data_IF_534236840519
#
_entry.id   IF_534236840519
#
_cell.length_a   1.000
_cell.length_b   1.000
_cell.length_c   1.000
_cell.angle_alpha   90.00
_cell.angle_beta   90.00
_cell.angle_gamma   90.00
#
_symmetry.space_group_name_H-M   'P 1'
#
loop_
_entity.id
_entity.type
_entity.pdbx_description
1 polymer ?
#
# COMPACT_ATOMS: atom_id res chain seq x y z
N UNK A 1 5.42 11.91 48.80
CA UNK A 1 5.14 11.92 47.54
C UNK A 1 5.73 12.96 46.90
N UNK A 2 6.81 13.06 45.90
CA UNK A 2 7.53 14.11 45.71
C UNK A 2 6.98 15.55 44.49
N UNK A 3 6.83 16.76 44.09
CA UNK A 3 6.57 16.96 43.53
C UNK A 3 6.97 16.77 42.06
N UNK A 4 8.22 15.95 41.74
CA UNK A 4 8.91 16.13 40.70
C UNK A 4 8.87 14.95 40.00
N UNK A 5 8.47 13.08 41.42
CA UNK A 5 7.97 12.57 41.19
C UNK A 5 6.34 12.56 40.32
N UNK A 6 5.61 13.61 40.43
CA UNK A 6 4.41 14.11 39.48
C UNK A 6 4.35 14.40 38.49
N UNK A 7 5.86 15.29 38.00
CA UNK A 7 5.86 15.72 36.70
C UNK A 7 6.66 14.84 35.57
N UNK A 8 7.39 13.98 36.36
CA UNK A 8 7.58 12.57 35.42
C UNK A 8 6.95 11.73 35.34
N UNK A 9 5.67 11.51 36.32
CA UNK A 9 4.70 10.78 35.45
C UNK A 9 3.85 11.44 34.61
N UNK A 10 3.41 12.46 34.76
CA UNK A 10 2.42 13.38 33.93
C UNK A 10 3.45 13.46 32.31
N UNK A 11 4.45 13.37 32.36
CA UNK A 11 5.55 13.57 30.69
C UNK A 11 5.19 12.32 29.74
N UNK A 12 5.81 11.27 31.07
CA UNK A 12 5.74 9.66 30.66
C UNK A 12 4.37 8.92 30.13
N UNK A 13 3.47 9.45 30.73
CA UNK A 13 1.88 9.55 30.35
C UNK A 13 1.45 10.27 29.13
N UNK A 14 1.87 11.70 29.05
CA UNK A 14 1.75 12.40 27.37
C UNK A 14 2.45 12.07 26.43
N UNK A 15 3.45 11.44 27.14
CA UNK A 15 4.26 10.49 25.78
C UNK A 15 3.60 9.36 25.44
N UNK A 16 2.92 8.67 26.25
CA UNK A 16 2.68 7.12 26.06
C UNK A 16 0.92 6.90 25.03
N UNK A 17 0.18 8.53 25.77
CA UNK A 17 -0.69 8.96 24.70
C UNK A 17 -0.42 9.19 23.11
N UNK A 18 0.43 10.00 23.29
CA UNK A 18 1.03 10.07 21.88
C UNK A 18 1.47 9.39 21.24
N UNK A 19 2.11 8.03 21.98
CA UNK A 19 2.54 6.75 21.17
C UNK A 19 1.48 6.23 20.60
N UNK A 20 0.62 6.04 21.54
CA UNK A 20 -0.32 5.56 20.96
C UNK A 20 -1.56 6.10 19.92
N UNK A 21 -1.57 7.40 19.75
CA UNK A 21 -2.63 8.13 19.28
C UNK A 21 -1.70 8.10 17.50
N UNK A 22 -0.39 8.24 17.44
CA UNK A 22 0.41 8.13 16.39
C UNK A 22 0.76 6.78 15.77
N UNK A 23 0.33 5.70 16.65
CA UNK A 23 0.60 4.15 15.46
C UNK A 23 -0.01 3.83 14.80
N UNK A 24 -1.62 4.66 14.27
CA UNK A 24 -2.22 4.68 13.25
C UNK A 24 -1.40 4.90 12.16
N UNK A 25 -0.51 6.25 12.14
CA UNK A 25 0.12 6.96 11.37
C UNK A 25 1.51 6.28 10.79
N UNK A 26 1.66 5.17 11.33
CA UNK A 26 3.16 4.38 10.94
C UNK A 26 2.56 3.33 10.63
N UNK A 27 1.53 2.66 11.40
CA UNK A 27 1.71 1.10 10.71
C UNK A 27 0.27 0.76 9.56
N UNK A 28 -0.11 1.66 9.29
CA UNK A 28 -0.45 1.62 7.79
C UNK A 28 0.39 1.91 6.77
N UNK A 29 1.26 2.61 6.32
CA UNK A 29 1.95 3.07 5.41
C UNK A 29 3.11 1.66 5.40
N UNK A 30 3.84 1.48 6.49
CA UNK A 30 4.47 0.40 6.94
C UNK A 30 3.62 -1.20 6.12
N UNK A 31 2.36 -1.38 6.13
CA UNK A 31 1.72 -2.32 5.83
C UNK A 31 1.79 -2.25 4.21
N UNK A 32 1.74 -0.94 3.88
CA UNK A 32 1.26 -0.96 2.28
C UNK A 32 3.07 -1.12 1.63
N UNK A 33 4.01 -0.88 2.21
CA UNK A 33 5.33 -1.17 1.82
C UNK A 33 5.52 -2.43 1.86
N UNK A 34 5.75 -2.89 3.01
CA UNK A 34 5.48 -4.33 3.01
C UNK A 34 4.66 -4.95 1.97
N UNK A 35 3.19 -5.19 1.94
CA UNK A 35 2.50 -5.55 0.67
C UNK A 35 3.18 -4.75 -0.57
N UNK A 36 3.82 -3.81 -1.08
CA UNK A 36 4.54 -3.36 -2.22
C UNK A 36 5.92 -4.62 -2.28
N UNK A 37 6.55 -4.42 -1.46
CA UNK A 37 8.10 -5.20 -0.83
C UNK A 37 7.67 -6.11 -1.70
N UNK A 38 6.97 -7.48 -1.12
CA UNK A 38 6.53 -8.92 -1.41
C UNK A 38 5.83 -8.90 -2.91
N UNK A 39 4.95 -7.46 -3.70
CA UNK A 39 5.03 -8.21 -4.45
C UNK A 39 5.91 -7.87 -6.19
N UNK A 40 6.83 -7.13 -5.31
CA UNK A 40 7.90 -6.82 -5.79
C UNK A 40 8.76 -7.75 -5.92
N UNK A 41 8.97 -8.66 -4.99
CA UNK A 41 10.06 -9.88 -5.17
C UNK A 41 9.21 -10.96 -5.55
N UNK A 42 8.18 -10.95 -5.94
CA UNK A 42 7.52 -12.39 -6.82
C UNK A 42 7.51 -11.82 -7.74
N UNK A 43 7.31 -10.70 -8.29
CA UNK A 43 7.13 -10.37 -10.01
C UNK A 43 9.07 -10.38 -10.20
N UNK A 44 9.64 -9.93 -9.73
CA UNK A 44 10.88 -10.09 -10.50
C UNK A 44 11.40 -11.80 -10.10
N UNK A 45 11.02 -12.16 -8.98
CA UNK A 45 11.38 -14.17 -9.10
C UNK A 45 10.87 -14.61 -10.10
N UNK A 46 9.82 -14.64 -10.91
CA UNK A 46 9.16 -14.68 -11.66
C UNK A 46 9.52 -14.44 -13.10
N UNK A 47 9.95 -13.17 -13.08
CA UNK A 47 10.61 -12.81 -14.36
C UNK A 47 12.23 -13.54 -14.29
N UNK A 48 12.67 -13.49 -13.34
CA UNK A 48 14.05 -14.21 -13.42
C UNK A 48 13.85 -15.50 -14.09
N UNK A 49 12.79 -16.39 -13.15
CA UNK A 49 12.58 -17.68 -13.50
C UNK A 49 12.24 -18.10 -15.07
N UNK A 50 11.79 -16.88 -15.99
CA UNK A 50 11.58 -16.47 -17.19
C UNK A 50 12.83 -16.39 -18.12
N UNK A 51 13.74 -15.82 -17.53
CA UNK A 51 15.30 -15.57 -18.19
C UNK A 51 15.96 -16.52 -17.78
N UNK A 52 15.80 -17.44 -16.80
CA UNK A 52 16.58 -18.80 -16.38
C UNK A 52 16.34 -19.38 -17.77
N UNK A 53 14.81 -19.94 -17.60
CA UNK A 53 14.39 -20.69 -18.61
C UNK A 53 14.46 -20.37 -20.32
N UNK A 54 15.14 -19.16 -20.68
CA UNK A 54 15.66 -18.78 -22.03
C UNK A 54 16.97 -18.82 -22.26
N UNK A 55 17.77 -19.28 -21.19
CA UNK A 55 19.57 -19.43 -20.74
C UNK A 55 19.16 -21.39 -21.09
N UNK A 56 18.10 -21.60 -20.99
CA UNK A 56 18.16 -23.37 -21.18
C UNK A 56 18.12 -23.66 -22.21
N UNK A 57 16.87 -22.31 -22.72
CA UNK A 57 16.63 -22.63 -24.12
C UNK A 57 17.85 -23.25 -25.57
N UNK A 58 18.31 -21.72 -25.06
CA UNK A 58 19.96 -21.19 -25.95
C UNK A 58 20.85 -22.24 -25.45
N UNK A 59 20.80 -22.55 -24.28
CA UNK A 59 22.22 -23.75 -23.93
C UNK A 59 21.84 -24.74 -24.75
N UNK A 60 20.26 -25.63 -25.05
CA UNK A 60 20.27 -26.86 -25.70
C UNK A 60 20.12 -26.57 -27.09
N UNK A 61 20.18 -25.33 -27.78
CA UNK A 61 19.53 -24.87 -29.03
C UNK A 61 21.52 -24.51 -29.45
N UNK A 62 22.34 -24.53 -28.83
CA UNK A 62 23.85 -24.53 -28.87
C UNK A 62 24.45 -26.15 -29.00
N UNK A 63 24.03 -27.18 -28.06
CA UNK A 63 24.42 -28.51 -28.07
C UNK A 63 24.41 -29.33 -28.87
N UNK A 64 23.28 -28.83 -30.01
CA UNK A 64 23.20 -29.77 -30.61
C UNK A 64 23.93 -29.34 -32.24
N UNK A 65 23.91 -30.94 -33.28
CA UNK A 65 25.03 -30.84 -34.47
C UNK A 65 24.36 -29.98 -35.30
N UNK A 66 23.45 -29.81 -35.81
CA UNK A 66 23.39 -29.06 -36.74
C UNK A 66 22.34 -27.29 -36.33
N UNK A 67 23.16 -26.44 -35.93
CA UNK A 67 22.98 -25.48 -35.72
C UNK A 67 22.73 -24.34 -36.94
N UNK A 68 21.36 -23.92 -37.15
CA UNK A 68 21.09 -22.64 -38.33
C UNK A 68 21.28 -21.64 -36.89
N UNK A 69 22.04 -20.32 -38.08
CA UNK A 69 22.63 -19.58 -37.39
C UNK A 69 21.38 -18.42 -37.19
N UNK A 70 19.82 -19.04 -37.78
CA UNK A 70 18.52 -18.26 -37.87
C UNK A 70 18.10 -18.89 -36.65
N UNK A 71 18.02 -19.30 -36.00
CA UNK A 71 17.46 -20.27 -34.71
C UNK A 71 18.50 -19.47 -33.69
N UNK A 72 20.25 -19.60 -33.64
CA UNK A 72 19.96 -18.81 -32.48
C UNK A 72 19.82 -17.83 -32.52
N UNK A 73 19.47 -16.53 -33.73
CA UNK A 73 18.99 -15.52 -33.92
C UNK A 73 17.50 -15.44 -33.01
N UNK A 74 16.87 -16.26 -33.04
CA UNK A 74 15.68 -16.21 -33.08
C UNK A 74 15.88 -16.36 -31.67
N UNK A 75 16.35 -17.29 -30.92
CA UNK A 75 16.61 -17.46 -29.23
C UNK A 75 17.11 -15.99 -28.98
N UNK A 76 18.24 -15.45 -28.85
CA UNK A 76 18.76 -14.26 -28.78
C UNK A 76 17.79 -12.98 -28.82
N UNK A 77 17.04 -13.17 -29.68
CA UNK A 77 15.97 -11.86 -29.58
C UNK A 77 14.73 -12.43 -28.79
N UNK A 78 14.98 -13.57 -28.40
CA UNK A 78 13.41 -14.00 -27.40
C UNK A 78 13.92 -13.68 -25.77
N UNK A 79 15.62 -13.89 -25.91
CA UNK A 79 16.00 -13.75 -24.35
C UNK A 79 16.39 -11.98 -24.39
N UNK A 80 16.33 -11.07 -25.19
CA UNK A 80 16.58 -9.46 -25.45
C UNK A 80 15.14 -8.94 -24.44
N UNK A 81 13.97 -9.70 -25.34
CA UNK A 81 12.77 -9.01 -25.10
C UNK A 81 11.90 -9.74 -23.23
N UNK A 82 12.71 -11.28 -23.21
CA UNK A 82 12.69 -10.97 -21.52
C UNK A 82 13.47 -10.57 -20.53
N UNK A 83 14.70 -10.23 -21.05
CA UNK A 83 15.31 -8.79 -20.26
C UNK A 83 14.84 -7.68 -20.25
N UNK A 84 14.80 -7.36 -21.24
CA UNK A 84 13.76 -6.21 -21.26
C UNK A 84 12.25 -5.90 -20.50
N UNK A 85 11.67 -7.07 -20.34
CA UNK A 85 10.48 -6.94 -19.69
C UNK A 85 10.81 -6.88 -18.12
N UNK A 86 11.91 -8.04 -18.05
CA UNK A 86 12.71 -7.93 -16.36
C UNK A 86 12.58 -6.37 -16.13
N UNK A 87 13.76 -5.97 -16.57
CA UNK A 87 14.28 -4.12 -16.86
C UNK A 87 13.01 -3.64 -16.05
N UNK A 88 12.04 -3.36 -17.38
CA UNK A 88 10.97 -2.33 -16.66
C UNK A 88 10.62 -2.76 -15.64
N UNK A 89 10.00 -4.09 -15.36
CA UNK A 89 9.04 -4.72 -14.41
C UNK A 89 9.93 -4.30 -12.95
N UNK A 90 11.29 -4.33 -13.38
CA UNK A 90 12.47 -4.21 -11.64
C UNK A 90 12.21 -2.08 -11.83
N UNK A 91 12.31 -1.80 -13.17
CA UNK A 91 11.87 0.20 -12.72
C UNK A 91 10.61 0.11 -11.92
N UNK A 92 9.29 -0.24 -12.81
CA UNK A 92 8.15 -0.38 -11.62
C UNK A 92 8.23 -0.62 -10.57
N UNK A 93 8.73 -1.66 -10.02
CA UNK A 93 9.03 -2.76 -8.63
C UNK A 93 9.26 -1.30 -7.77
N UNK A 94 10.63 -0.67 -8.58
CA UNK A 94 11.45 0.29 -7.54
C UNK A 94 10.72 1.46 -7.35
N UNK A 95 10.57 1.84 -8.53
CA UNK A 95 9.40 3.20 -8.41
C UNK A 95 8.70 3.04 -7.22
N UNK A 96 7.90 1.88 -7.30
CA UNK A 96 6.28 1.84 -6.20
C UNK A 96 7.46 2.00 -4.98
N UNK A 97 8.01 0.96 -4.37
CA UNK A 97 8.78 0.88 -2.73
C UNK A 97 9.70 2.14 -2.70
N UNK A 98 10.02 2.94 -3.53
CA UNK A 98 10.75 4.20 -3.29
C UNK A 98 9.74 5.38 -2.87
N UNK A 99 8.56 5.04 -3.67
CA UNK A 99 7.23 5.89 -3.10
C UNK A 99 6.51 5.52 -2.03
N UNK A 100 6.32 4.07 -1.39
CA UNK A 100 5.64 3.92 -0.23
C UNK A 100 6.44 4.31 0.62
N UNK A 101 8.10 3.69 0.72
CA UNK A 101 9.41 4.53 1.79
C UNK A 101 9.28 5.57 1.94
N UNK A 102 8.96 6.56 1.04
CA UNK A 102 9.46 8.25 1.15
C UNK A 102 8.14 8.24 1.87
N UNK A 103 7.03 7.76 1.61
CA UNK A 103 5.81 8.11 2.82
C UNK A 103 6.28 8.07 4.28
N UNK A 104 6.79 6.72 4.40
CA UNK A 104 6.92 6.26 5.53
C UNK A 104 7.85 7.26 6.15
N UNK A 105 8.79 7.36 5.34
CA UNK A 105 10.28 7.75 5.89
C UNK A 105 9.59 9.77 6.36
N UNK A 106 8.43 10.41 5.43
CA UNK A 106 7.95 11.90 5.82
C UNK A 106 7.57 11.58 7.07
N UNK A 107 6.89 10.53 7.36
CA UNK A 107 5.92 10.30 8.76
C UNK A 107 6.78 10.27 9.83
N UNK A 108 7.37 9.66 9.72
CA UNK A 108 8.43 9.38 10.73
C UNK A 108 9.26 10.67 11.02
N UNK A 109 9.53 11.23 9.74
CA UNK A 109 10.62 12.23 10.14
C UNK A 109 9.53 13.87 10.66
N UNK A 110 8.09 13.94 10.36
CA UNK A 110 7.45 14.32 11.19
C UNK A 110 7.20 14.00 13.00
N UNK A 111 7.28 12.98 13.06
CA UNK A 111 6.97 12.04 14.22
C UNK A 111 8.66 12.68 15.61
N UNK A 112 10.00 12.51 14.43
CA UNK A 112 10.79 12.85 14.69
C UNK A 112 11.04 15.03 15.45
N UNK A 113 10.59 15.53 14.13
CA UNK A 113 10.65 16.96 14.87
C UNK A 113 9.93 17.49 16.24
N UNK A 114 8.78 16.48 16.70
CA UNK A 114 8.64 16.80 18.35
C UNK A 114 9.57 16.05 19.08
N UNK A 115 10.63 15.01 18.75
CA UNK A 115 11.04 14.24 19.42
C UNK A 115 12.54 14.71 20.06
N UNK A 116 12.82 15.75 19.16
CA UNK A 116 14.00 16.48 18.80
C UNK A 116 13.63 18.01 19.62
N UNK A 117 12.45 17.90 19.48
CA UNK A 117 12.24 19.54 20.77
C UNK A 117 12.67 19.69 22.15
N UNK A 118 13.86 19.40 22.12
CA UNK A 118 14.55 19.89 23.82
C UNK A 118 13.85 21.40 24.03
N UNK A 119 13.83 22.40 25.56
CA UNK A 119 13.35 22.94 26.13
C UNK A 119 13.34 24.60 25.29
N UNK A 120 14.58 24.58 24.48
CA UNK A 120 15.17 25.76 23.87
C UNK A 120 15.05 26.20 22.83
N UNK A 121 13.82 25.23 21.97
CA UNK A 121 13.25 25.48 20.89
C UNK A 121 12.23 26.56 20.76
N UNK A 122 11.77 27.19 19.81
CA UNK A 122 11.05 28.54 19.87
C UNK A 122 9.51 27.97 19.65
N UNK A 123 8.39 28.37 20.78
CA UNK A 123 6.75 28.21 20.55
C UNK A 123 6.55 28.44 19.15
N UNK A 124 7.17 28.50 18.43
CA UNK A 124 6.19 29.36 16.98
C UNK A 124 6.30 27.30 15.83
N UNK A 125 7.41 26.87 16.31
CA UNK A 125 7.73 25.44 15.99
C UNK A 125 7.03 24.35 16.32
N UNK A 126 6.95 24.46 18.04
CA UNK A 126 6.11 23.70 18.59
C UNK A 126 4.43 24.00 17.89
N UNK A 127 4.07 25.19 18.23
CA UNK A 127 2.69 25.50 17.77
C UNK A 127 2.18 24.60 15.92
N UNK A 128 3.18 24.97 15.28
CA UNK A 128 3.53 24.77 13.61
C UNK A 128 3.00 23.22 13.92
N UNK A 129 4.10 22.18 14.70
CA UNK A 129 3.93 21.25 14.77
C UNK A 129 2.36 20.75 14.97
N UNK A 130 1.76 21.16 16.38
CA UNK A 130 0.82 20.80 16.67
C UNK A 130 -0.55 20.97 16.06
N UNK A 131 -0.15 22.36 14.74
CA UNK A 131 -1.37 22.62 14.15
C UNK A 131 -1.30 21.39 12.63
N UNK A 132 -0.56 20.61 12.10
CA UNK A 132 0.02 20.05 11.64
C UNK A 132 -0.40 18.14 11.74
N UNK A 133 -0.35 18.08 13.20
CA UNK A 133 -0.84 17.28 13.85
C UNK A 133 -2.37 17.77 13.98
N UNK A 134 -2.53 18.12 14.45
CA UNK A 134 -4.69 18.62 14.60
C UNK A 134 -5.18 18.60 12.74
N UNK A 135 -4.83 19.41 11.85
CA UNK A 135 -5.22 19.10 10.56
C UNK A 135 -5.13 17.80 10.16
N UNK A 136 -3.81 16.66 10.75
CA UNK A 136 -4.11 15.33 10.14
C UNK A 136 -4.96 14.53 10.95
N UNK A 137 -5.86 14.75 12.27
CA UNK A 137 -6.44 14.19 12.85
C UNK A 137 -7.76 14.80 12.39
N UNK A 138 -8.16 16.14 12.29
CA UNK A 138 -9.51 16.61 11.30
C UNK A 138 -9.89 15.77 10.08
N UNK A 139 -8.17 15.53 8.84
CA UNK A 139 -8.54 14.98 7.68
C UNK A 139 -8.73 13.49 8.41
N UNK A 140 -8.10 12.92 9.00
CA UNK A 140 -9.22 11.13 9.45
C UNK A 140 -10.53 11.15 10.08
N UNK A 141 -10.85 12.44 10.66
CA UNK A 141 -12.06 12.44 11.07
C UNK A 141 -12.80 12.44 9.92
N UNK A 142 -12.92 13.45 9.23
CA UNK A 142 -13.52 13.31 7.92
C UNK A 142 -13.83 12.58 7.20
N UNK A 143 -12.56 11.58 6.67
CA UNK A 143 -12.34 10.69 5.55
C UNK A 143 -13.48 9.29 7.07
N UNK A 144 -13.26 9.17 8.09
CA UNK A 144 -14.42 8.13 8.57
C UNK A 144 -16.06 8.89 8.64
N UNK A 145 -15.85 10.03 8.38
CA UNK A 145 -17.61 10.35 8.69
C UNK A 145 -18.03 10.69 7.09
N UNK A 146 -16.72 9.91 5.93
CA UNK A 146 -17.48 10.03 4.54
C UNK A 146 -17.37 11.53 4.12
N UNK A 147 -16.71 12.63 4.79
CA UNK A 147 -16.74 13.87 4.01
C UNK A 147 -15.25 13.55 3.27
N UNK A 148 -14.96 13.14 2.18
CA UNK A 148 -13.96 12.90 1.58
C UNK A 148 -13.89 14.35 0.82
N UNK A 149 -14.11 15.11 0.02
CA UNK A 149 -13.78 16.40 -0.45
C UNK A 149 -13.27 17.53 0.76
N UNK A 150 -13.69 17.49 1.81
CA UNK A 150 -13.19 18.41 2.93
C UNK A 150 -12.16 17.71 3.27
N UNK A 151 -11.94 16.57 3.40
CA UNK A 151 -10.47 15.87 4.24
C UNK A 151 -9.60 16.26 3.02
N UNK A 152 -9.72 15.95 1.67
CA UNK A 152 -8.78 16.40 0.56
C UNK A 152 -8.28 17.70 0.36
N UNK A 153 -9.41 18.65 0.59
CA UNK A 153 -8.91 19.80 0.91
C UNK A 153 -8.65 20.75 1.83
N UNK A 154 -8.38 19.89 2.85
CA UNK A 154 -8.11 20.53 4.19
C UNK A 154 -6.43 19.89 4.12
N UNK A 155 -5.96 18.49 3.62
CA UNK A 155 -4.82 17.76 3.29
C UNK A 155 -4.13 19.05 2.57
N UNK A 156 -4.79 19.54 1.28
CA UNK A 156 -3.82 19.67 0.09
C UNK A 156 -3.88 21.11 0.86
N UNK A 157 -4.60 22.07 1.67
CA UNK A 157 -4.02 23.30 2.23
C UNK A 157 -2.98 23.70 3.19
N UNK A 158 -3.35 22.40 4.02
CA UNK A 158 -2.32 22.25 5.17
C UNK A 158 -0.98 21.58 4.59
N UNK A 159 -1.00 21.28 2.84
CA UNK A 159 0.65 20.72 2.47
C UNK A 159 0.71 18.99 3.21
N UNK A 160 -0.28 18.34 3.61
CA UNK A 160 -0.33 17.28 4.84
C UNK A 160 -0.52 15.98 4.15
N UNK A 161 -1.10 15.77 2.60
CA UNK A 161 -1.42 14.54 2.11
C UNK A 161 -0.44 13.28 2.19
N UNK A 162 0.69 13.88 2.36
CA UNK A 162 1.74 12.23 2.77
C UNK A 162 1.39 11.90 3.74
N UNK A 163 0.81 12.99 5.27
CA UNK A 163 0.44 12.30 6.41
C UNK A 163 -0.50 11.99 6.76
N UNK A 164 -1.38 11.85 5.78
CA UNK A 164 -2.99 11.36 5.53
C UNK A 164 -3.05 9.93 4.89
N UNK A 165 -4.02 9.13 5.22
CA UNK A 165 -4.47 8.02 4.43
C UNK A 165 -5.61 8.45 3.68
N UNK A 166 -5.86 9.23 2.85
CA UNK A 166 -7.03 9.51 1.98
C UNK A 166 -6.80 8.37 0.65
N UNK A 167 -5.79 7.98 0.06
CA UNK A 167 -6.23 7.46 -0.82
C UNK A 167 -6.76 5.29 -0.61
N UNK A 168 -6.33 5.16 0.92
CA UNK A 168 -6.85 3.92 1.14
C UNK A 168 -8.30 4.11 1.44
N UNK A 169 -8.88 5.10 2.29
CA UNK A 169 -10.48 5.19 2.50
C UNK A 169 -10.70 5.78 1.04
N UNK A 170 -10.38 6.18 0.08
CA UNK A 170 -11.25 6.76 -1.50
C UNK A 170 -11.32 5.07 -2.09
N UNK A 171 -9.77 4.20 -2.14
CA UNK A 171 -9.98 2.73 -2.08
C UNK A 171 -11.03 2.06 -1.67
N UNK A 172 -11.73 2.08 -0.07
CA UNK A 172 -12.52 1.61 0.56
C UNK A 172 -14.25 2.49 0.16
N UNK A 173 -14.05 3.71 -0.16
CA UNK A 173 -15.43 4.32 -1.09
C UNK A 173 -15.91 3.73 -1.51
N UNK A 174 -15.02 3.33 -3.00
CA UNK A 174 -15.41 3.10 -4.18
C UNK A 174 -15.69 1.57 -4.55
N UNK A 175 -15.34 0.60 -3.46
CA UNK A 175 -15.86 -0.59 -2.97
C UNK A 175 -17.28 -0.59 -2.56
N UNK A 176 -17.21 0.05 -1.46
CA UNK A 176 -18.77 0.34 -0.84
C UNK A 176 -19.69 1.39 -1.88
N UNK A 177 -19.59 2.36 -2.75
CA UNK A 177 -20.38 2.77 -3.83
C UNK A 177 -20.41 1.61 -4.96
N UNK A 178 -19.66 0.62 -5.38
CA UNK A 178 -19.97 -0.37 -6.44
C UNK A 178 -20.77 -1.59 -5.97
N UNK A 179 -20.54 -1.63 -4.51
CA UNK A 179 -21.33 -2.91 -3.95
C UNK A 179 -22.80 -2.32 -3.60
N UNK A 180 -22.87 -1.15 -3.82
CA UNK A 180 -24.26 -0.28 -3.46
C UNK A 180 -24.86 -0.35 -4.57
N UNK A 181 -24.44 -0.33 -5.31
CA UNK A 181 -24.72 -0.40 -6.98
C UNK A 181 -24.70 -1.83 -7.75
N UNK A 182 -24.81 -2.67 -6.71
CA UNK A 182 -24.95 -4.34 -6.82
C UNK A 182 -23.77 -4.89 -7.59
N UNK A 183 -22.90 -3.88 -7.57
CA UNK A 183 -21.55 -4.53 -8.74
C UNK A 183 -20.26 -5.31 -7.47
N UNK A 184 -20.01 -6.41 -7.85
CA UNK A 184 -19.24 -7.09 -6.64
C UNK A 184 -17.89 -7.50 -7.32
N UNK A 185 -17.71 -7.12 -8.12
CA UNK A 185 -16.18 -6.96 -9.02
C UNK A 185 -15.12 -6.87 -8.50
N UNK A 186 -15.57 -5.39 -7.85
CA UNK A 186 -14.29 -4.39 -7.67
C UNK A 186 -14.08 -4.84 -5.91
N UNK A 187 -15.22 -5.22 -5.33
CA UNK A 187 -14.63 -5.64 -3.90
C UNK A 187 -14.53 -7.22 -3.98
N UNK A 188 -14.69 -7.82 -4.59
CA UNK A 188 -14.15 -9.04 -5.14
C UNK A 188 -12.35 -9.09 -5.46
N UNK A 189 -12.12 -8.04 -6.20
CA UNK A 189 -10.82 -7.78 -6.42
C UNK A 189 -9.62 -7.10 -4.99
N UNK A 190 -10.71 -6.64 -4.93
CA UNK A 190 -10.14 -6.01 -2.97
C UNK A 190 -9.83 -7.45 -1.73
N UNK A 191 -10.95 -8.11 -1.95
CA UNK A 191 -10.66 -9.72 -1.52
C UNK A 191 -9.80 -10.62 -2.14
N UNK A 192 -9.42 -10.25 -3.43
CA UNK A 192 -8.37 -11.11 -3.68
C UNK A 192 -7.06 -10.45 -3.45
N UNK A 193 -6.45 -9.44 -3.33
CA UNK A 193 -5.60 -8.65 -2.82
C UNK A 193 -5.39 -8.61 -1.30
N UNK A 194 -6.06 -8.75 -0.73
CA UNK A 194 -6.19 -8.94 0.82
C UNK A 194 -6.25 -10.26 0.94
N UNK A 195 -6.40 -11.22 0.54
CA UNK A 195 -6.51 -12.88 0.98
C UNK A 195 -5.60 -13.50 2.26
N UNK A 196 -4.36 -12.73 2.00
CA UNK A 196 -3.74 -13.21 3.14
C UNK A 196 -4.04 -12.70 4.52
N UNK A 197 -4.42 -11.43 4.11
CA UNK A 197 -5.03 -10.76 5.75
C UNK A 197 -6.49 -11.61 6.00
N UNK A 198 -7.16 -11.34 4.97
CA UNK A 198 -8.60 -12.02 5.33
C UNK A 198 -8.95 -13.18 5.95
N UNK A 199 -7.66 -14.56 5.26
CA UNK A 199 -7.43 -15.80 6.12
C UNK A 199 -6.92 -15.46 7.20
N UNK A 200 -6.20 -15.12 8.10
CA UNK A 200 -5.44 -14.78 8.90
C UNK A 200 -6.83 -13.98 10.17
N UNK A 201 -7.86 -13.82 9.60
CA UNK A 201 -8.92 -12.74 10.28
C UNK A 201 -10.05 -14.25 10.53
N UNK A 202 -10.19 -15.03 9.65
CA UNK A 202 -10.71 -15.86 9.44
C UNK A 202 -12.57 -15.13 8.53
N UNK A 203 -12.08 -14.09 7.95
CA UNK A 203 -13.22 -13.26 7.23
C UNK A 203 -14.01 -14.33 6.54
N UNK A 204 -15.41 -14.40 6.22
CA UNK A 204 -16.08 -15.23 5.19
C UNK A 204 -16.57 -14.31 4.11
N UNK A 205 -16.33 -13.32 4.10
CA UNK A 205 -16.38 -11.54 2.81
C UNK A 205 -16.38 -11.82 1.73
N UNK A 206 -15.44 -12.73 1.71
CA UNK A 206 -15.39 -13.56 0.03
C UNK A 206 -16.23 -14.47 -0.84
N UNK A 207 -16.62 -14.90 0.75
CA UNK A 207 -17.76 -15.85 0.42
C UNK A 207 -19.28 -15.81 0.07
N UNK A 208 -19.42 -14.56 0.97
CA UNK A 208 -20.52 -13.71 0.98
C UNK A 208 -20.73 -12.93 -0.12
N UNK A 209 -19.85 -12.45 -0.81
CA UNK A 209 -19.41 -11.76 -2.09
C UNK A 209 -20.08 -12.45 -3.16
N UNK A 210 -19.31 -14.05 -2.91
CA UNK A 210 -19.80 -15.07 -4.35
C UNK A 210 -20.81 -14.97 -4.59
N UNK A 211 -22.01 -15.53 -2.65
CA UNK A 211 -23.48 -15.28 -2.81
C UNK A 211 -24.01 -14.25 -3.75
N UNK A 212 -23.09 -13.25 -3.41
CA UNK A 212 -24.35 -11.77 -3.72
C UNK A 212 -23.98 -12.07 -5.45
N UNK A 213 -22.91 -12.53 -5.95
CA UNK A 213 -22.81 -12.38 -7.30
C UNK A 213 -23.20 -13.31 -8.04
N UNK A 214 -23.63 -14.78 -7.89
CA UNK A 214 -24.49 -15.40 -8.10
C UNK A 214 -26.49 -14.88 -8.22
N UNK A 215 -26.34 -13.80 -6.88
CA UNK A 215 -27.99 -13.63 -7.07
C UNK A 215 -27.96 -12.55 -8.01
N UNK A 216 -26.65 -11.69 -8.19
CA UNK A 216 -26.83 -10.56 -9.52
C UNK A 216 -26.87 -11.21 -10.83
N UNK A 217 -26.07 -12.33 -11.00
CA UNK A 217 -26.17 -13.19 -12.44
C UNK A 217 -27.47 -13.51 -12.34
N UNK A 218 -28.75 -14.03 -11.40
CA UNK A 218 -29.52 -14.33 -11.66
C UNK A 218 -30.90 -13.88 -11.84
N UNK A 219 -30.62 -12.34 -10.88
CA UNK A 219 -31.65 -11.39 -11.40
C UNK A 219 -31.37 -10.58 -12.95
N UNK A 220 -29.85 -10.84 -13.45
CA UNK A 220 -29.74 -10.31 -14.86
C UNK A 220 -29.81 -11.78 -15.78
N UNK A 221 -31.04 -12.66 -15.23
CA UNK A 221 -30.93 -13.56 -15.88
C UNK A 221 -29.69 -14.41 -17.00
N UNK A 222 -28.90 -14.35 -16.44
CA UNK A 222 -27.58 -14.93 -16.29
C UNK A 222 -27.04 -15.92 -16.21
N UNK A 223 -28.49 -16.99 -16.32
CA UNK A 223 -28.13 -18.00 -15.24
C UNK A 223 -27.36 -19.29 -15.87
N UNK A 224 -26.91 -19.21 -17.27
CA UNK A 224 -25.45 -20.01 -17.19
C UNK A 224 -24.20 -19.47 -16.57
N UNK A 225 -24.06 -18.21 -16.39
CA UNK A 225 -22.58 -18.20 -15.63
C UNK A 225 -22.56 -18.11 -14.18
N UNK A 226 -23.54 -18.31 -13.39
CA UNK A 226 -24.26 -17.96 -11.72
C UNK A 226 -23.95 -19.39 -11.24
#
# INVERSE_FOLDING_TARGET
MNRRDKIGESTNSKMADVKSLEHPTLKIPYDILNKKFRTAQKTLDREVAHVQQAVLEIEKGISGDNIKTKDISTLLGGMVEKLQVLKRKAEESIAEELHATNVCKRRIDHLKERAIQSPSISQAALNQWKNKRLDRMVVEYFLRNGYYNAAILLAEKSCIKDLTNIDIFLTSREVESSLASHETSKCLTWCHDNRSKLRKLKSNMEFNLRVQEFIELVRSDRRMEA
#
